data_IF_459042206114
#
_entry.id   IF_459042206114
#
_cell.length_a   1.000
_cell.length_b   1.000
_cell.length_c   1.000
_cell.angle_alpha   90.00
_cell.angle_beta   90.00
_cell.angle_gamma   90.00
#
_symmetry.space_group_name_H-M   'P 1'
#
loop_
_entity.id
_entity.type
_entity.pdbx_description
1 polymer ?
#
# COMPACT_ATOMS: atom_id res chain seq x y z
N UNK A 1 -17.22 6.89 18.25
CA UNK A 1 -16.16 7.26 17.59
C UNK A 1 -15.39 6.14 17.85
N UNK A 2 -15.44 5.57 15.85
CA UNK A 2 -14.98 4.50 15.83
C UNK A 2 -13.34 4.13 15.99
N UNK A 3 -13.54 2.80 16.50
CA UNK A 3 -11.85 2.13 16.97
C UNK A 3 -11.15 1.54 15.58
N UNK A 4 -10.10 2.52 15.55
CA UNK A 4 -9.42 2.09 13.91
C UNK A 4 -8.56 0.70 14.83
N UNK A 5 -8.94 -0.46 13.74
CA UNK A 5 -8.52 -2.42 14.23
C UNK A 5 -7.31 -2.88 12.99
N UNK A 6 -6.39 -3.38 13.65
CA UNK A 6 -5.77 -3.93 12.57
C UNK A 6 -6.30 -5.57 12.19
N UNK A 7 -7.00 -5.95 12.72
CA UNK A 7 -8.40 -7.03 12.57
C UNK A 7 -8.21 -7.79 11.17
N UNK A 8 -8.61 -6.25 9.80
CA UNK A 8 -8.62 -7.04 8.93
C UNK A 8 -7.78 -7.08 8.03
N UNK A 9 -6.25 -6.96 8.52
CA UNK A 9 -5.20 -7.08 8.03
C UNK A 9 -4.10 -8.34 8.55
N UNK A 10 -4.92 -8.86 9.88
CA UNK A 10 -4.44 -10.00 10.03
C UNK A 10 -5.45 -11.43 9.65
N UNK A 11 -6.68 -11.38 9.60
CA UNK A 11 -7.47 -11.61 9.06
C UNK A 11 -6.61 -12.23 7.12
N UNK A 12 -6.90 -11.12 6.73
CA UNK A 12 -5.92 -11.47 5.12
C UNK A 12 -4.60 -11.13 5.26
N UNK A 13 -4.23 -11.88 6.41
CA UNK A 13 -2.50 -12.58 6.50
C UNK A 13 -1.74 -11.00 5.93
N UNK A 14 -2.17 -9.95 5.50
CA UNK A 14 -1.08 -8.36 5.56
C UNK A 14 -0.18 -8.88 6.56
N UNK A 15 -0.43 -8.09 7.38
CA UNK A 15 -0.06 -9.07 8.89
C UNK A 15 0.46 -10.38 8.96
N UNK A 16 1.78 -10.19 9.09
CA UNK A 16 2.36 -11.95 8.43
C UNK A 16 3.26 -11.64 7.25
N UNK A 17 2.49 -11.86 6.18
CA UNK A 17 3.20 -11.84 4.86
C UNK A 17 4.01 -10.50 4.71
N UNK A 18 3.49 -9.42 4.85
CA UNK A 18 3.89 -8.00 4.10
C UNK A 18 4.77 -7.34 5.65
N UNK A 19 3.64 -7.42 6.79
CA UNK A 19 4.06 -6.59 7.97
C UNK A 19 3.97 -7.09 9.32
N UNK A 20 4.89 -6.66 10.50
CA UNK A 20 4.93 -7.07 11.73
C UNK A 20 3.82 -6.57 12.27
N UNK A 21 3.10 -7.07 13.48
CA UNK A 21 2.09 -6.62 13.95
C UNK A 21 2.26 -5.11 14.44
N UNK A 22 1.16 -4.31 14.42
CA UNK A 22 1.14 -2.74 14.87
C UNK A 22 0.04 -2.22 15.05
N UNK A 23 0.00 -1.10 15.89
CA UNK A 23 -1.65 -0.41 16.21
C UNK A 23 -1.21 0.69 15.21
N UNK A 24 -2.50 1.27 14.66
CA UNK A 24 -3.02 1.77 13.38
C UNK A 24 -3.50 3.33 14.51
N UNK A 25 -2.54 4.13 13.82
CA UNK A 25 -2.40 5.43 14.63
C UNK A 25 -3.43 7.01 14.09
N UNK A 26 -3.15 6.81 12.96
CA UNK A 26 -3.36 7.61 11.23
C UNK A 26 -4.58 7.16 10.38
N UNK A 27 -5.76 7.81 10.16
CA UNK A 27 -6.50 7.23 9.00
C UNK A 27 -5.65 7.30 7.68
N UNK A 28 -6.02 6.83 7.11
CA UNK A 28 -5.69 6.83 5.47
C UNK A 28 -6.84 5.83 4.52
N UNK A 29 -7.04 6.97 3.76
CA UNK A 29 -8.23 6.76 3.27
C UNK A 29 -7.74 6.41 1.12
N UNK A 30 -7.59 5.26 0.39
CA UNK A 30 -7.43 5.37 -0.68
C UNK A 30 -8.30 5.28 -1.52
N UNK A 31 -8.89 6.10 -2.65
CA UNK A 31 -9.74 5.80 -3.41
C UNK A 31 -9.42 6.44 -5.15
N UNK A 32 -9.82 5.19 -5.68
CA UNK A 32 -9.81 5.24 -6.90
C UNK A 32 -11.28 5.62 -7.73
N UNK A 33 -10.88 6.60 -8.43
CA UNK A 33 -12.46 7.44 -8.73
C UNK A 33 -13.22 7.62 -7.49
N UNK A 34 -14.39 7.29 -7.68
CA UNK A 34 -15.17 6.80 -6.71
C UNK A 34 -15.35 6.15 -5.53
N UNK A 35 -14.29 4.98 -5.77
CA UNK A 35 -14.28 3.60 -5.14
C UNK A 35 -13.36 3.71 -4.14
N UNK A 36 -13.91 3.56 -2.85
CA UNK A 36 -12.41 3.42 -1.85
C UNK A 36 -12.49 1.95 -1.37
N UNK A 37 -11.03 1.72 -1.15
CA UNK A 37 -10.21 0.84 -0.66
C UNK A 37 -10.83 0.47 0.28
N UNK A 38 -11.37 -0.56 0.55
CA UNK A 38 -11.31 -1.62 1.98
C UNK A 38 -11.10 -2.74 2.05
N UNK A 39 -10.75 -3.27 3.08
CA UNK A 39 -9.87 -4.18 3.02
C UNK A 39 -10.60 -5.45 3.19
N UNK A 40 -9.92 -6.59 1.92
CA UNK A 40 -10.46 -7.83 1.20
C UNK A 40 -11.56 -7.36 0.72
N UNK A 41 -11.96 -6.18 -0.19
CA UNK A 41 -12.69 -5.92 -1.20
C UNK A 41 -12.11 -6.22 -2.61
N UNK A 42 -12.82 -6.44 -3.06
CA UNK A 42 -12.07 -6.96 -4.77
C UNK A 42 -12.44 -5.67 -5.16
N UNK A 43 -11.22 -4.71 -6.23
CA UNK A 43 -11.21 -3.82 -7.07
C UNK A 43 -10.85 -4.64 -8.38
N UNK A 44 -11.57 -4.05 -10.05
CA UNK A 44 -10.88 -4.99 -10.84
C UNK A 44 -9.75 -3.97 -11.35
N UNK A 45 -9.15 -4.96 -12.31
CA UNK A 45 -7.88 -3.97 -13.00
C UNK A 45 -8.25 -2.55 -14.05
N UNK A 46 -9.70 -3.15 -14.78
CA UNK A 46 -9.80 -1.59 -15.05
C UNK A 46 -10.43 -0.25 -14.20
N UNK A 47 -10.41 -0.83 -12.92
CA UNK A 47 -11.00 0.10 -12.11
C UNK A 47 -10.02 1.06 -11.12
N UNK A 48 -8.52 0.33 -11.52
CA UNK A 48 -7.41 0.52 -10.92
C UNK A 48 -6.48 1.26 -12.29
N UNK A 49 -6.61 1.52 -13.40
CA UNK A 49 -5.77 1.82 -14.73
C UNK A 49 -5.41 3.35 -14.05
N UNK A 50 -5.71 4.34 -13.03
CA UNK A 50 -4.92 5.67 -12.47
C UNK A 50 -4.95 5.50 -11.38
N UNK A 51 -4.12 6.64 -11.08
CA UNK A 51 -3.07 6.77 -9.54
C UNK A 51 -4.14 6.91 -8.79
N UNK A 52 -4.14 6.43 -7.39
CA UNK A 52 -5.32 6.63 -6.50
C UNK A 52 -5.00 7.61 -5.58
N UNK A 53 -6.06 8.35 -5.43
CA UNK A 53 -6.05 9.62 -4.22
C UNK A 53 -5.86 8.86 -2.62
N UNK A 54 -4.83 9.26 -2.32
CA UNK A 54 -4.36 8.52 -0.89
C UNK A 54 -4.08 9.91 -0.24
N UNK A 55 -5.09 10.09 0.87
CA UNK A 55 -5.37 10.97 1.68
C UNK A 55 -4.99 10.52 3.52
N UNK A 56 -4.26 11.79 3.97
CA UNK A 56 -3.81 11.18 5.29
C UNK A 56 -4.11 12.24 6.13
N UNK A 57 -5.25 11.44 7.11
CA UNK A 57 -6.07 12.11 8.33
C UNK A 57 -5.40 11.90 9.48
N UNK A 58 -4.08 12.81 9.80
CA UNK A 58 -3.57 12.92 10.66
C UNK A 58 -2.30 13.28 10.96
N UNK A 59 -1.47 13.63 11.96
CA UNK A 59 -0.11 14.46 12.10
C UNK A 59 -0.54 15.94 11.72
N UNK A 60 0.11 16.68 11.32
CA UNK A 60 0.22 18.23 10.98
C UNK A 60 1.06 18.73 9.46
N UNK A 61 1.17 19.31 9.21
CA UNK A 61 1.65 20.11 8.08
C UNK A 61 3.12 19.88 8.34
N UNK A 62 3.43 19.66 9.59
CA UNK A 62 4.90 19.38 10.06
C UNK A 62 5.41 17.72 10.30
N UNK A 63 4.38 16.91 9.61
CA UNK A 63 4.62 15.78 9.78
C UNK A 63 5.03 15.32 8.87
N UNK A 64 5.49 13.83 8.39
CA UNK A 64 6.06 13.59 7.25
C UNK A 64 5.88 12.21 6.96
N UNK A 65 5.33 11.61 5.88
CA UNK A 65 4.77 10.17 6.24
C UNK A 65 5.29 9.29 4.19
N UNK A 66 5.40 8.50 4.76
CA UNK A 66 5.93 7.76 3.80
C UNK A 66 4.99 6.57 3.32
N UNK A 67 4.15 6.45 1.82
CA UNK A 67 3.53 5.71 1.61
C UNK A 67 3.76 4.36 0.48
N UNK A 68 3.95 3.07 0.82
CA UNK A 68 4.09 1.84 -0.28
C UNK A 68 3.35 1.35 -0.68
N UNK A 69 2.86 1.19 -1.89
CA UNK A 69 1.95 0.00 -2.13
C UNK A 69 2.74 -1.29 -2.80
N UNK A 70 2.24 -2.47 -2.61
CA UNK A 70 3.18 -4.02 -2.57
C UNK A 70 2.06 -4.66 -2.90
N UNK A 71 2.72 -5.82 -3.51
CA UNK A 71 1.96 -7.19 -4.26
C UNK A 71 2.16 -7.98 -3.64
N UNK A 72 2.29 -8.56 -2.26
CA UNK A 72 3.02 -10.25 -2.24
C UNK A 72 2.68 -10.92 -2.82
N UNK A 73 2.05 -11.49 -3.36
CA UNK A 73 1.15 -12.63 -3.81
C UNK A 73 1.27 -12.65 -5.66
N UNK A 74 2.94 -12.59 -5.73
CA UNK A 74 3.63 -12.64 -6.93
C UNK A 74 4.38 -13.61 -7.50
N UNK A 75 4.28 -14.50 -8.52
CA UNK A 75 3.29 -14.33 -9.82
C UNK A 75 1.58 -15.22 -9.20
N UNK A 76 1.65 -15.41 -8.46
CA UNK A 76 0.54 -16.30 -7.99
C UNK A 76 0.49 -16.56 -6.76
N UNK A 77 -0.88 -16.53 -5.87
CA UNK A 77 -1.05 -16.81 -4.28
C UNK A 77 -0.37 -18.15 -3.77
N UNK A 78 -0.61 -19.10 -4.86
CA UNK A 78 -0.33 -20.63 -4.81
C UNK A 78 1.48 -20.36 -4.01
N UNK A 79 2.39 -19.80 -4.79
CA UNK A 79 3.76 -19.72 -5.23
C UNK A 79 4.19 -18.47 -5.50
N UNK A 80 3.96 -17.51 -4.42
CA UNK A 80 4.82 -16.51 -4.50
C UNK A 80 5.83 -15.85 -4.32
N UNK A 81 7.09 -16.77 -5.27
CA UNK A 81 8.17 -16.68 -5.25
C UNK A 81 8.31 -15.31 -5.62
N UNK A 82 8.15 -14.28 -6.26
CA UNK A 82 8.71 -12.98 -6.56
C UNK A 82 8.16 -11.97 -5.21
N UNK A 83 7.70 -12.64 -4.23
CA UNK A 83 7.07 -11.90 -2.96
C UNK A 83 8.15 -10.82 -2.48
N UNK A 84 8.40 -9.78 -2.75
CA UNK A 84 6.67 -8.76 -2.83
C UNK A 84 6.72 -7.85 -3.84
N UNK A 85 6.16 -7.53 -5.00
CA UNK A 85 6.20 -6.74 -6.20
C UNK A 85 6.05 -5.12 -5.74
N UNK A 86 6.73 -4.09 -6.07
CA UNK A 86 7.09 -2.88 -5.35
C UNK A 86 5.79 -2.45 -6.37
N UNK A 87 4.93 -1.79 -6.27
CA UNK A 87 4.40 -0.57 -7.08
C UNK A 87 4.50 1.15 -6.87
N UNK A 88 4.74 1.39 -5.75
CA UNK A 88 4.75 3.05 -5.77
C UNK A 88 4.97 3.38 -4.01
N UNK A 89 6.15 4.18 -4.17
CA UNK A 89 6.86 4.81 -3.16
C UNK A 89 6.65 6.23 -3.16
N UNK A 90 5.77 7.20 -2.27
CA UNK A 90 6.06 8.36 -1.88
C UNK A 90 6.36 8.79 -0.63
N UNK A 91 7.10 9.54 -0.67
CA UNK A 91 8.11 10.05 0.75
C UNK A 91 7.46 11.76 1.07
N UNK A 92 7.84 12.19 2.53
CA UNK A 92 7.63 13.97 2.96
C UNK A 92 6.22 13.64 2.50
N UNK A 93 5.67 13.03 2.59
CA UNK A 93 4.09 13.31 2.24
C UNK A 93 3.32 14.25 3.46
N UNK A 94 2.96 15.67 3.67
CA UNK A 94 2.62 16.31 4.81
C UNK A 94 1.74 15.73 5.60
N UNK A 95 1.36 15.88 6.71
CA UNK A 95 0.08 14.91 7.78
C UNK A 95 -0.86 16.41 6.74
N UNK A 96 -2.14 15.57 7.33
CA UNK A 96 -3.57 16.32 6.75
C UNK A 96 -3.82 16.75 5.33
N UNK A 97 -3.03 16.25 4.34
CA UNK A 97 -3.05 16.03 3.03
C UNK A 97 -3.04 14.99 2.61
N UNK A 98 -2.28 14.95 0.79
CA UNK A 98 -2.40 13.68 0.15
C UNK A 98 -1.17 13.37 -0.91
N UNK A 99 -1.22 11.84 -0.82
CA UNK A 99 -0.01 11.81 -1.77
C UNK A 99 0.68 12.35 -2.86
N UNK A 100 -0.53 13.51 -3.62
CA UNK A 100 0.06 14.15 -4.51
C UNK A 100 1.29 15.29 -4.14
N UNK A 101 1.27 15.81 -2.58
CA UNK A 101 1.55 16.86 -1.79
C UNK A 101 3.16 15.69 -1.72
N UNK A 102 3.46 14.75 -1.92
CA UNK A 102 4.80 14.12 -1.03
C UNK A 102 5.47 13.98 -2.58
N UNK A 103 6.58 13.42 -2.55
CA UNK A 103 7.46 13.10 -3.52
C UNK A 103 7.94 11.83 -3.49
N UNK A 104 7.22 11.62 -4.98
CA UNK A 104 7.12 10.19 -5.92
C UNK A 104 8.88 9.36 -6.12
N UNK A 105 9.15 8.73 -5.70
CA UNK A 105 10.52 8.02 -5.58
C UNK A 105 10.44 6.85 -6.35
N UNK A 106 9.11 5.99 -6.20
CA UNK A 106 8.90 5.13 -7.20
C UNK A 106 7.45 5.23 -7.70
N UNK A 107 7.16 5.39 -9.09
CA UNK A 107 6.09 5.30 -9.97
C UNK A 107 5.35 4.71 -9.75
N UNK A 108 4.06 5.01 -9.71
CA UNK A 108 2.82 4.45 -10.16
C UNK A 108 2.77 3.57 -11.03
N UNK A 109 2.96 1.84 -10.93
CA UNK A 109 2.55 0.71 -11.51
C UNK A 109 1.22 0.56 -11.67
N UNK A 110 0.56 0.38 -12.97
CA UNK A 110 -1.00 -0.64 -12.25
C UNK A 110 -0.50 -1.59 -12.07
N UNK A 111 -1.57 -2.23 -11.44
CA UNK A 111 -1.94 -3.91 -10.65
C UNK A 111 -2.41 -4.30 -12.19
N UNK A 112 -1.73 -5.45 -12.29
CA UNK A 112 -2.14 -6.33 -13.44
C UNK A 112 -1.81 -7.91 -12.83
N UNK A 113 -2.60 -8.37 -12.10
CA UNK A 113 -2.62 -9.51 -11.55
C UNK A 113 -2.83 -10.48 -12.59
N UNK A 114 -2.02 -11.35 -12.87
CA UNK A 114 -2.34 -12.85 -13.78
C UNK A 114 -2.50 -14.21 -13.42
N UNK A 115 -2.22 -14.44 -12.00
CA UNK A 115 -2.65 -15.51 -11.93
C UNK A 115 -3.64 -15.58 -10.29
N UNK A 116 -4.42 -16.01 -10.17
CA UNK A 116 -4.92 -15.98 -9.17
C UNK A 116 -5.24 -14.59 -8.67
N UNK A 117 -6.12 -14.52 -7.10
CA UNK A 117 -6.50 -13.25 -6.68
C UNK A 117 -5.14 -12.64 -5.94
N UNK A 118 -4.79 -11.21 -5.92
CA UNK A 118 -3.30 -10.51 -5.61
C UNK A 118 -4.01 -9.84 -4.44
N UNK A 119 -3.20 -9.49 -3.40
CA UNK A 119 -3.76 -8.62 -2.48
C UNK A 119 -2.75 -7.48 -2.88
N UNK A 120 -3.72 -5.93 -2.85
CA UNK A 120 -2.80 -5.14 -3.29
C UNK A 120 -2.65 -4.28 -1.77
N UNK A 121 -1.66 -3.73 -1.20
CA UNK A 121 -1.38 -3.59 0.03
C UNK A 121 -1.12 -1.77 -0.14
N UNK A 122 -1.63 -0.71 0.59
CA UNK A 122 -0.83 0.47 1.05
C UNK A 122 -0.25 0.81 2.69
N UNK A 123 0.90 0.53 2.36
CA UNK A 123 1.24 0.89 3.66
C UNK A 123 1.54 2.39 4.28
N UNK A 124 1.71 3.02 5.45
CA UNK A 124 1.64 4.22 5.86
C UNK A 124 2.70 4.19 6.76
N UNK A 125 3.63 4.85 6.55
CA UNK A 125 4.81 5.04 7.46
C UNK A 125 5.11 6.44 8.10
N UNK A 126 4.95 6.34 9.60
CA UNK A 126 5.07 8.27 9.50
C UNK A 126 6.86 8.50 9.88
N UNK A 127 7.61 9.25 8.62
CA UNK A 127 8.93 10.08 8.95
C UNK A 127 9.49 10.54 10.32
N UNK A 128 10.29 9.88 10.75
CA UNK A 128 10.70 10.83 12.20
C UNK A 128 11.12 12.64 11.75
N UNK A 129 11.70 12.85 10.70
CA UNK A 129 11.76 13.96 9.76
C UNK A 129 11.79 13.85 8.41
N UNK A 130 11.78 14.84 7.30
CA UNK A 130 12.03 15.11 6.03
C UNK A 130 13.30 14.15 6.13
N UNK A 131 13.09 13.70 4.74
CA UNK A 131 14.26 12.34 4.40
C UNK A 131 14.47 11.89 3.10
N UNK A 132 15.56 12.00 2.69
CA UNK A 132 15.79 11.55 0.61
C UNK A 132 15.75 9.76 1.55
N UNK A 133 15.01 9.19 0.09
CA UNK A 133 15.08 7.71 0.54
C UNK A 133 15.45 7.49 -1.26
N UNK A 134 16.11 6.84 -1.30
CA UNK A 134 16.44 6.26 -2.63
C UNK A 134 15.51 5.06 -2.69
N UNK A 135 15.57 5.01 -4.24
CA UNK A 135 14.46 3.69 -5.30
C UNK A 135 15.28 2.44 -4.56
N UNK A 136 14.48 1.56 -4.58
CA UNK A 136 15.20 0.09 -4.62
C UNK A 136 15.64 0.13 -6.09
N UNK A 137 16.82 -0.79 -6.24
CA UNK A 137 17.39 -1.07 -7.76
C UNK A 137 16.33 -1.89 -8.71
N UNK A 138 15.38 -2.55 -7.88
CA UNK A 138 13.87 -4.00 -8.50
C UNK A 138 12.48 -3.86 -7.72
N UNK A 139 11.69 -3.63 -8.92
CA UNK A 139 10.34 -3.67 -8.03
C UNK A 139 10.07 -5.08 -7.29
N UNK A 140 10.69 -6.62 -8.07
CA UNK A 140 10.40 -7.85 -7.72
C UNK A 140 11.28 -8.13 -6.34
N UNK A 141 10.99 -9.04 -5.73
CA UNK A 141 11.68 -9.52 -4.25
C UNK A 141 11.78 -8.49 -3.28
N UNK A 142 10.97 -7.14 -3.49
CA UNK A 142 11.03 -6.06 -2.66
C UNK A 142 10.40 -6.63 -1.23
N UNK A 143 10.83 -6.08 -0.22
CA UNK A 143 10.56 -6.30 1.24
C UNK A 143 9.90 -4.97 2.15
N UNK A 144 8.80 -4.78 2.28
CA UNK A 144 8.25 -3.64 2.69
C UNK A 144 9.09 -3.54 4.40
N UNK A 145 9.29 -4.72 5.29
CA UNK A 145 9.93 -4.18 6.29
C UNK A 145 11.33 -4.27 5.97
N UNK A 146 12.10 -5.01 5.29
CA UNK A 146 13.48 -3.94 4.73
C UNK A 146 13.48 -3.19 4.92
N UNK A 147 12.67 -2.68 3.91
CA UNK A 147 12.88 -1.28 3.16
C UNK A 147 12.54 0.03 4.49
N UNK A 148 11.39 -0.32 5.27
CA UNK A 148 11.11 0.10 6.76
C UNK A 148 12.32 0.33 7.73
N UNK A 149 13.16 -0.46 7.91
CA UNK A 149 13.96 -0.88 8.34
C UNK A 149 15.06 -0.13 8.01
N UNK A 150 15.74 -0.11 6.48
CA UNK A 150 16.64 0.78 6.15
C UNK A 150 16.51 1.87 6.22
N UNK A 151 15.41 2.70 6.25
CA UNK A 151 15.27 3.53 6.18
C UNK A 151 14.75 4.56 7.74
N UNK A 152 14.76 4.07 8.55
CA UNK A 152 14.37 4.21 10.03
C UNK A 152 12.78 4.47 9.95
N UNK A 153 12.15 4.07 9.49
CA UNK A 153 10.74 4.47 9.19
C UNK A 153 10.01 3.73 10.65
N UNK A 154 10.28 2.78 11.19
CA UNK A 154 9.52 2.00 12.39
C UNK A 154 8.45 1.36 11.83
N UNK A 155 7.52 0.95 12.96
CA UNK A 155 6.13 0.23 12.72
C UNK A 155 5.48 0.93 11.42
N UNK A 156 4.30 0.32 10.97
CA UNK A 156 3.47 1.42 10.14
C UNK A 156 2.35 1.84 11.21
N UNK A 157 2.03 3.41 10.77
CA UNK A 157 0.96 3.60 11.57
C UNK A 157 -0.27 3.53 10.55
N UNK A 158 -0.70 2.65 9.12
CA UNK A 158 -1.81 2.41 8.69
C UNK A 158 -1.55 1.59 7.57
N UNK A 159 -2.65 0.67 7.28
CA UNK A 159 -2.63 -0.05 6.20
C UNK A 159 -4.02 -0.35 5.83
N UNK A 160 -4.44 -0.34 4.54
CA UNK A 160 -5.47 -0.75 4.09
C UNK A 160 -4.72 -1.87 2.55
N UNK A 161 -5.58 -2.91 2.36
CA UNK A 161 -5.86 -3.49 0.73
C UNK A 161 -6.44 -4.18 0.32
N UNK A 162 -7.00 -4.25 -0.81
CA UNK A 162 -7.76 -4.80 -2.11
C UNK A 162 -7.64 -5.59 -2.95
N UNK A 163 -8.13 -6.76 -3.02
CA UNK A 163 -8.25 -7.92 -4.04
C UNK A 163 -7.94 -7.71 -5.32
N UNK A 164 -7.59 -8.30 -6.18
CA UNK A 164 -7.62 -7.85 -7.31
C UNK A 164 -6.95 -10.06 -8.04
N UNK A 165 -8.04 -9.55 -9.53
CA UNK A 165 -7.54 -10.54 -10.12
C UNK A 165 -7.93 -10.63 -11.97
N UNK A 166 -7.38 -10.93 -12.52
CA UNK A 166 -7.31 -11.01 -13.96
C UNK A 166 -8.96 -10.63 -14.61
N UNK A 167 -9.19 -9.77 -15.10
CA UNK A 167 -9.96 -9.80 -15.55
C UNK A 167 -10.96 -10.61 -16.96
N UNK A 168 -11.73 -11.65 -16.96
CA UNK A 168 -12.34 -11.79 -18.10
C UNK A 168 -13.33 -10.84 -19.25
N UNK A 169 -13.66 -12.13 -20.04
CA UNK A 169 -14.58 -11.16 -20.84
C UNK A 169 -16.05 -11.40 -20.07
N UNK A 170 -16.00 -12.99 -19.61
CA UNK A 170 -17.44 -13.22 -18.34
C UNK A 170 -17.71 -12.36 -16.91
N UNK A 171 -16.01 -11.43 -16.69
CA UNK A 171 -16.25 -10.55 -15.81
C UNK A 171 -16.80 -9.36 -15.94
N UNK A 172 -15.91 -9.22 -17.02
CA UNK A 172 -16.83 -7.36 -17.61
C UNK A 172 -18.25 -6.94 -18.04
N UNK A 173 -19.11 -8.13 -17.77
CA UNK A 173 -20.60 -8.48 -18.22
C UNK A 173 -21.32 -7.20 -17.39
#
# INVERSE_FOLDING_TARGET
MARMSAEPLIVGRVIGDVLDPFIPTVKMLATYNNRQVSNGHELCPSQVTTKPRVEIHGGDMRTFFTLVMTDPDVPGPSDPYLREHLHWIVTDIPGTTDATFGREVVSYEIPRPNIGIHRFVFVLFKQKRRQAIDPPSSRDHFTTRSFAEENDLGLPVAAVFFNGQRETAARRR
#
